data_IF_868468343901
#
_entry.id   IF_868468343901
#
_cell.length_a   1.000
_cell.length_b   1.000
_cell.length_c   1.000
_cell.angle_alpha   90.00
_cell.angle_beta   90.00
_cell.angle_gamma   90.00
#
_symmetry.space_group_name_H-M   'P 1'
#
loop_
_entity.id
_entity.type
_entity.pdbx_description
1 polymer ?
#
# COMPACT_ATOMS: atom_id res chain seq x y z
N UNK A 1 33.06 9.15 32.14
CA UNK A 1 33.45 10.49 31.73
C UNK A 1 33.34 10.17 30.24
N UNK A 2 32.37 10.53 29.55
CA UNK A 2 31.74 11.72 28.53
C UNK A 2 32.19 11.31 27.27
N UNK A 3 31.26 11.47 26.34
CA UNK A 3 30.79 11.67 24.68
C UNK A 3 32.16 11.63 23.90
N UNK A 4 31.96 11.21 22.25
CA UNK A 4 30.73 11.53 21.46
C UNK A 4 30.38 10.66 19.92
N UNK A 5 28.93 10.97 20.28
CA UNK A 5 29.03 9.90 19.11
C UNK A 5 28.82 10.98 18.04
N UNK A 6 29.81 11.44 17.45
CA UNK A 6 29.23 12.35 15.70
C UNK A 6 29.31 11.82 14.69
N UNK A 7 27.82 11.19 14.87
CA UNK A 7 26.99 10.38 13.33
C UNK A 7 26.80 12.23 12.89
N UNK A 8 27.36 12.72 12.23
CA UNK A 8 27.18 14.10 11.39
C UNK A 8 26.29 13.43 10.59
N UNK A 9 24.75 13.39 10.41
CA UNK A 9 24.20 13.17 9.18
C UNK A 9 24.64 13.99 8.34
N UNK A 10 24.66 14.22 6.98
CA UNK A 10 25.35 14.73 6.08
C UNK A 10 24.01 14.91 5.40
N UNK A 11 23.59 16.32 4.66
CA UNK A 11 22.91 16.54 3.74
C UNK A 11 22.79 15.68 2.59
N UNK A 12 23.31 15.32 1.79
CA UNK A 12 23.08 14.05 1.69
C UNK A 12 22.72 12.37 1.93
N UNK A 13 22.45 12.41 3.30
CA UNK A 13 21.86 11.06 3.91
C UNK A 13 20.57 11.29 3.97
N UNK A 14 19.86 12.56 3.55
CA UNK A 14 18.65 12.93 3.90
C UNK A 14 17.74 12.19 2.53
N UNK A 15 18.21 11.76 1.11
CA UNK A 15 17.21 10.58 0.44
C UNK A 15 17.06 9.41 1.29
N UNK A 16 18.62 8.85 2.29
CA UNK A 16 18.16 7.58 2.73
C UNK A 16 17.62 7.71 4.13
N UNK A 17 17.01 8.66 4.71
CA UNK A 17 15.83 8.93 5.96
C UNK A 17 14.63 9.10 5.63
N UNK A 18 14.15 9.42 4.28
CA UNK A 18 12.76 9.67 3.62
C UNK A 18 12.62 8.35 3.22
N UNK A 19 13.64 7.64 2.88
CA UNK A 19 12.71 5.98 2.31
C UNK A 19 12.27 5.19 3.06
N UNK A 20 12.32 5.19 4.45
CA UNK A 20 11.38 4.47 5.37
C UNK A 20 10.48 4.58 5.32
N UNK A 21 10.06 5.63 5.79
CA UNK A 21 8.83 6.82 5.79
C UNK A 21 7.79 6.51 4.57
N UNK A 22 8.42 6.83 3.41
CA UNK A 22 7.80 6.06 2.16
C UNK A 22 7.27 5.28 2.29
N UNK A 23 8.28 3.56 2.31
CA UNK A 23 8.01 2.70 2.51
C UNK A 23 6.69 2.59 3.22
N UNK A 24 7.03 2.83 4.37
CA UNK A 24 5.64 2.73 5.65
C UNK A 24 4.70 3.19 5.16
N UNK A 25 4.47 4.17 4.55
CA UNK A 25 3.27 4.86 3.88
C UNK A 25 2.76 4.05 2.67
N UNK A 26 3.47 3.25 1.90
CA UNK A 26 3.37 2.78 0.82
C UNK A 26 2.94 1.48 1.34
N UNK A 27 3.60 1.06 2.20
CA UNK A 27 3.01 -0.43 2.64
C UNK A 27 1.64 -0.04 3.18
N UNK A 28 1.51 0.65 4.43
CA UNK A 28 0.30 0.72 4.71
C UNK A 28 -0.72 0.96 3.90
N UNK A 29 -0.49 1.44 2.92
CA UNK A 29 -1.53 1.80 1.67
C UNK A 29 -1.52 0.61 0.58
N UNK A 30 -0.63 -0.19 0.65
CA UNK A 30 -1.00 -1.33 0.09
C UNK A 30 -1.72 -2.66 0.65
N UNK A 31 -1.75 -2.14 1.75
CA UNK A 31 -2.70 -3.29 2.94
C UNK A 31 -3.39 -2.70 2.55
N UNK A 32 -4.18 -1.88 2.86
CA UNK A 32 -5.84 -1.39 2.89
C UNK A 32 -6.31 -1.33 1.62
N UNK A 33 -5.33 -1.28 0.29
CA UNK A 33 -5.83 -1.31 -0.61
C UNK A 33 -5.75 -3.04 -1.57
N UNK A 34 -5.50 -3.80 -0.83
CA UNK A 34 -5.67 -4.88 -0.80
C UNK A 34 -6.48 -5.62 -0.42
N UNK A 35 -6.72 -5.30 1.16
CA UNK A 35 -8.02 -5.51 1.62
C UNK A 35 -9.28 -5.23 1.01
N UNK A 36 -9.15 -3.66 0.51
CA UNK A 36 -10.59 -3.11 -0.53
C UNK A 36 -10.47 -4.08 -1.91
N UNK A 37 -9.87 -4.22 -2.33
CA UNK A 37 -9.41 -5.04 -3.56
C UNK A 37 -10.15 -6.86 -3.51
N UNK A 38 -9.79 -7.37 -2.21
CA UNK A 38 -10.26 -8.62 -2.04
C UNK A 38 -12.13 -8.56 -1.55
N UNK A 39 -12.42 -7.07 -1.01
CA UNK A 39 -13.76 -7.10 -0.74
C UNK A 39 -14.69 -6.57 -2.22
N UNK A 40 -13.97 -5.78 -2.60
CA UNK A 40 -15.35 -5.22 -3.89
C UNK A 40 -15.24 -6.57 -4.65
N UNK A 41 -14.16 -7.21 -5.39
CA UNK A 41 -14.36 -7.95 -6.20
C UNK A 41 -15.07 -9.56 -5.88
N UNK A 42 -15.39 -9.75 -4.34
CA UNK A 42 -15.95 -10.35 -3.83
C UNK A 42 -15.12 -11.84 -3.49
N UNK A 43 -13.38 -11.86 -3.58
CA UNK A 43 -12.68 -12.78 -3.39
C UNK A 43 -13.12 -13.71 -2.11
N UNK A 44 -13.21 -12.67 -0.97
CA UNK A 44 -13.46 -13.46 -0.27
C UNK A 44 -15.26 -12.48 0.70
N UNK A 45 -16.02 -13.70 1.17
CA UNK A 45 -16.99 -13.14 1.78
C UNK A 45 -17.08 -12.31 2.13
N UNK A 46 -18.01 -11.77 2.31
CA UNK A 46 -18.32 -9.86 2.84
C UNK A 46 -18.25 -9.91 4.73
N UNK A 47 -19.07 -11.27 4.98
CA UNK A 47 -19.38 -11.68 6.48
C UNK A 47 -17.47 -11.53 7.00
N UNK A 48 -16.38 -11.31 6.57
CA UNK A 48 -14.65 -11.50 7.25
C UNK A 48 -14.51 -9.95 7.32
N UNK A 49 -15.35 -9.08 6.73
CA UNK A 49 -14.43 -7.88 6.67
C UNK A 49 -16.12 -6.94 7.30
N UNK A 50 -14.98 -5.82 7.73
CA UNK A 50 -15.32 -4.67 8.83
C UNK A 50 -14.89 -3.14 8.15
N UNK A 51 -15.89 -2.52 8.31
CA UNK A 51 -15.79 -1.40 7.83
C UNK A 51 -15.06 -0.34 8.92
N UNK A 52 -14.21 0.54 8.28
CA UNK A 52 -13.03 1.31 8.86
C UNK A 52 -13.12 2.56 8.19
N UNK A 53 -11.94 3.38 9.10
CA UNK A 53 -12.00 4.89 8.60
C UNK A 53 -10.22 4.70 8.53
N UNK A 54 -9.89 5.10 7.07
CA UNK A 54 -8.61 5.01 6.81
C UNK A 54 -8.27 6.83 5.20
N UNK A 55 -7.08 7.07 5.43
CA UNK A 55 -6.75 8.41 4.59
C UNK A 55 -8.27 9.42 4.65
N UNK A 56 -9.17 9.58 5.75
CA UNK A 56 -10.57 9.77 5.91
C UNK A 56 -11.13 9.73 5.18
N UNK A 57 -11.42 8.03 4.52
CA UNK A 57 -12.59 7.78 3.57
C UNK A 57 -13.17 6.07 4.38
N UNK A 58 -13.97 5.51 4.35
CA UNK A 58 -14.47 4.61 4.63
C UNK A 58 -13.90 3.61 3.64
N UNK A 59 -13.22 2.45 4.62
CA UNK A 59 -12.96 0.98 4.18
C UNK A 59 -12.96 0.00 4.26
N UNK A 60 -12.84 -1.17 3.70
CA UNK A 60 -13.20 -2.37 4.47
C UNK A 60 -12.49 -3.17 4.24
N UNK A 61 -11.98 -3.55 5.70
CA UNK A 61 -10.67 -4.57 6.41
C UNK A 61 -11.12 -5.55 6.92
N UNK A 62 -10.36 -6.83 6.48
CA UNK A 62 -10.75 -8.24 7.07
C UNK A 62 -10.23 -8.24 8.34
N UNK A 63 -11.07 -9.22 9.49
CA UNK A 63 -11.00 -9.37 10.77
C UNK A 63 -10.31 -11.24 10.77
N UNK A 64 -10.66 -11.93 9.77
CA UNK A 64 -9.89 -12.97 9.47
C UNK A 64 -8.56 -13.22 9.73
N UNK A 65 -7.89 -13.41 10.77
CA UNK A 65 -6.71 -13.72 11.57
C UNK A 65 -5.69 -14.29 10.40
N UNK A 66 -5.76 -15.06 9.60
CA UNK A 66 -5.00 -15.63 8.56
C UNK A 66 -4.59 -15.05 7.66
N UNK A 67 -5.85 -14.75 6.85
CA UNK A 67 -5.71 -13.58 5.51
C UNK A 67 -4.83 -12.29 6.23
N UNK A 68 -5.01 -11.80 6.83
CA UNK A 68 -4.10 -10.36 7.74
C UNK A 68 -2.99 -10.87 8.12
N UNK A 69 -2.90 -11.96 8.43
CA UNK A 69 -1.48 -12.16 8.57
C UNK A 69 -0.71 -12.79 7.40
N UNK A 70 -1.21 -13.48 6.29
CA UNK A 70 -0.70 -13.76 5.01
C UNK A 70 -0.39 -12.02 3.87
N UNK A 71 -1.69 -10.99 4.00
CA UNK A 71 -1.41 -9.67 4.82
C UNK A 71 -0.29 -9.07 4.17
N UNK A 72 -0.11 -9.08 5.82
CA UNK A 72 1.12 -8.97 6.75
C UNK A 72 2.82 -9.07 6.57
N UNK A 73 2.17 -10.40 6.59
CA UNK A 73 3.93 -11.08 5.96
C UNK A 73 4.14 -10.84 4.61
N UNK A 74 3.65 -10.79 3.44
CA UNK A 74 3.51 -10.51 2.19
C UNK A 74 4.18 -8.94 2.21
N UNK A 75 3.80 -8.03 2.73
CA UNK A 75 4.15 -6.72 2.74
C UNK A 75 5.42 -6.50 3.43
N UNK A 76 5.42 -7.41 4.30
CA UNK A 76 6.82 -7.17 5.62
C UNK A 76 8.28 -7.08 4.35
N UNK A 77 7.83 -8.32 3.58
CA UNK A 77 8.92 -8.88 2.82
C UNK A 77 9.30 -7.98 1.44
N UNK A 78 7.99 -6.94 1.19
CA UNK A 78 7.93 -6.17 0.34
C UNK A 78 8.93 -4.63 0.26
N UNK A 79 8.32 -4.40 1.84
CA UNK A 79 9.32 -3.46 2.58
C UNK A 79 10.66 -3.04 2.33
N UNK A 80 11.24 -3.83 2.81
CA UNK A 80 12.41 -3.56 2.80
C UNK A 80 13.32 -3.07 1.04
N UNK A 81 12.49 -3.74 0.17
CA UNK A 81 12.41 -4.14 -1.47
C UNK A 81 12.16 -2.55 -1.75
N UNK A 82 11.20 -2.22 -1.24
CA UNK A 82 10.51 -0.50 -1.43
C UNK A 82 11.51 0.38 -0.59
N UNK A 83 12.37 0.18 0.46
CA UNK A 83 12.95 1.26 1.06
C UNK A 83 14.87 1.12 -0.02
N UNK A 84 14.92 0.25 -0.53
CA UNK A 84 16.08 0.12 -1.53
C UNK A 84 15.81 0.85 -2.86
N UNK A 85 14.34 1.05 -3.59
CA UNK A 85 13.79 1.18 -4.50
C UNK A 85 14.17 0.66 -5.71
N UNK A 86 13.84 -0.88 -5.08
CA UNK A 86 14.20 -2.55 -5.92
C UNK A 86 12.63 -2.83 -5.94
N UNK A 87 11.83 -2.02 -6.47
CA UNK A 87 10.41 -2.32 -6.03
C UNK A 87 9.46 -1.52 -7.68
N UNK A 88 9.43 -1.98 -8.60
CA UNK A 88 9.04 -1.25 -10.03
C UNK A 88 8.18 -1.16 -10.25
N UNK A 89 7.31 -2.46 -9.30
CA UNK A 89 5.34 -3.11 -9.73
C UNK A 89 5.06 -3.62 -8.33
N UNK A 90 3.78 -3.46 -8.10
CA UNK A 90 3.47 -4.55 -6.87
C UNK A 90 1.98 -4.91 -7.81
N UNK A 91 1.82 -6.01 -7.88
CA UNK A 91 0.58 -6.85 -8.83
C UNK A 91 -0.35 -7.57 -7.19
N UNK A 92 -1.16 -7.26 -7.69
CA UNK A 92 -2.78 -7.86 -6.86
C UNK A 92 -3.17 -8.56 -7.98
N UNK A 93 -2.80 -10.41 -8.32
CA UNK A 93 -3.68 -10.87 -9.53
C UNK A 93 -5.02 -11.78 -8.71
N UNK A 94 -5.63 -12.16 -9.36
CA UNK A 94 -7.07 -12.71 -8.76
C UNK A 94 -7.00 -13.85 -9.99
N UNK A 95 -6.94 -15.01 -9.52
CA UNK A 95 -6.94 -16.17 -10.15
C UNK A 95 -8.03 -16.72 -10.07
N UNK A 96 -8.72 -18.02 -10.95
CA UNK A 96 -9.98 -18.51 -11.10
C UNK A 96 -9.70 -19.63 -10.88
N UNK A 97 -10.61 -20.57 -10.45
CA UNK A 97 -10.90 -22.42 -9.87
C UNK A 97 -9.19 -23.09 -10.60
N UNK A 98 -9.11 -22.75 -11.90
CA UNK A 98 -7.77 -23.35 -12.86
C UNK A 98 -7.06 -22.71 -12.82
N UNK A 99 -6.84 -21.64 -11.73
CA UNK A 99 -5.35 -21.20 -11.43
C UNK A 99 -4.88 -20.20 -12.92
N UNK A 100 -5.86 -19.70 -13.53
CA UNK A 100 -5.42 -18.49 -14.95
C UNK A 100 -5.75 -17.67 -14.16
N UNK A 101 -4.87 -16.26 -14.53
CA UNK A 101 -5.12 -15.09 -14.10
C UNK A 101 -5.98 -14.20 -14.61
N UNK A 102 -7.45 -13.90 -13.99
CA UNK A 102 -8.85 -13.57 -14.37
C UNK A 102 -8.52 -11.79 -14.70
N UNK A 103 -7.91 -11.30 -13.59
CA UNK A 103 -7.87 -9.73 -12.97
C UNK A 103 -6.52 -9.01 -12.44
N UNK A 104 -5.79 -8.29 -12.86
CA UNK A 104 -4.73 -7.52 -12.51
C UNK A 104 -4.72 -6.41 -12.07
N UNK A 105 -5.01 -6.08 -10.49
CA UNK A 105 -4.08 -4.72 -10.03
C UNK A 105 -2.67 -4.56 -10.32
N UNK A 106 -2.13 -3.28 -11.01
CA UNK A 106 -1.03 -3.16 -10.68
C UNK A 106 -0.90 -1.50 -10.47
N UNK A 107 0.16 -1.89 -9.31
CA UNK A 107 1.11 -0.52 -9.17
C UNK A 107 2.09 -0.54 -9.14
N UNK A 108 2.41 0.45 -9.82
CA UNK A 108 3.61 1.46 -10.30
C UNK A 108 4.03 2.22 -9.35
N UNK A 109 5.22 1.73 -9.06
CA UNK A 109 5.90 2.52 -7.83
C UNK A 109 6.98 3.02 -8.54
N UNK A 110 7.28 4.86 -8.55
CA UNK A 110 8.07 5.33 -8.67
C UNK A 110 8.38 6.31 -7.79
N UNK A 111 9.53 6.31 -7.32
CA UNK A 111 10.42 7.22 -6.69
C UNK A 111 11.01 8.10 -6.95
N UNK A 112 10.41 9.37 -7.57
CA UNK A 112 10.88 10.89 -8.34
C UNK A 112 12.30 11.28 -7.59
N UNK A 113 12.99 11.85 -8.29
CA UNK A 113 14.51 12.24 -7.43
C UNK A 113 14.23 13.60 -6.59
N UNK A 114 14.78 13.15 -5.15
CA UNK A 114 14.51 14.31 -4.28
C UNK A 114 13.31 15.91 -4.73
N UNK A 115 12.32 15.61 -4.19
CA UNK A 115 11.42 17.11 -4.54
C UNK A 115 11.78 17.88 -2.74
N UNK A 116 12.15 18.62 -3.43
CA UNK A 116 12.50 20.46 -1.88
C UNK A 116 11.44 20.86 -1.60
N UNK A 117 10.19 19.81 -1.22
CA UNK A 117 8.49 20.28 -0.37
C UNK A 117 9.14 20.17 1.23
N UNK A 118 8.24 21.52 1.48
CA UNK A 118 8.08 21.09 3.54
C UNK A 118 7.61 19.90 3.68
N UNK A 119 7.87 18.99 4.64
CA UNK A 119 7.35 17.64 4.94
C UNK A 119 5.72 17.77 5.04
N UNK A 120 5.68 18.82 5.89
CA UNK A 120 4.24 18.64 6.66
C UNK A 120 2.79 18.88 5.76
N UNK A 121 3.52 19.72 4.25
CA UNK A 121 2.61 20.03 2.93
C UNK A 121 2.77 18.78 2.22
N UNK A 122 3.54 18.02 1.94
CA UNK A 122 3.74 16.62 1.42
C UNK A 122 3.06 15.82 2.07
N UNK A 123 3.16 15.58 2.94
CA UNK A 123 2.33 14.21 3.71
C UNK A 123 0.73 14.52 3.31
N UNK A 124 0.42 15.87 3.48
CA UNK A 124 -0.82 15.52 3.91
C UNK A 124 -1.50 15.52 2.16
N UNK A 125 0.00 15.96 0.82
CA UNK A 125 -1.18 16.14 -0.33
C UNK A 125 -0.95 14.76 -0.60
N UNK A 126 0.18 13.94 -0.17
CA UNK A 126 -0.10 12.36 -0.05
C UNK A 126 -0.93 11.94 0.24
N UNK A 127 -1.34 11.73 1.39
CA UNK A 127 -2.90 11.70 2.28
C UNK A 127 -3.92 11.63 1.05
N UNK A 128 -3.76 12.80 0.54
CA UNK A 128 -5.14 12.98 -0.23
C UNK A 128 -4.92 12.57 -1.42
N UNK A 129 -4.02 12.07 -2.38
CA UNK A 129 -3.38 11.24 -3.65
C UNK A 129 -3.77 9.31 -3.24
N UNK A 130 -3.21 9.03 -2.13
CA UNK A 130 -3.46 7.89 -1.89
C UNK A 130 -5.01 7.72 -1.18
N UNK A 131 -6.08 8.63 -0.56
CA UNK A 131 -7.70 9.05 -0.52
C UNK A 131 -8.70 8.38 -1.75
N UNK A 132 -7.76 9.05 -2.92
CA UNK A 132 -8.44 9.21 -4.59
C UNK A 132 -7.87 7.48 -5.02
N UNK A 133 -7.37 7.14 -4.62
CA UNK A 133 -6.98 6.23 -5.14
C UNK A 133 -7.87 4.57 -4.28
N UNK A 134 -7.93 4.36 -2.98
CA UNK A 134 -8.88 4.47 -2.28
C UNK A 134 -10.73 4.47 -2.82
N UNK A 135 -10.80 5.46 -3.16
CA UNK A 135 -12.10 6.14 -3.45
C UNK A 135 -12.35 5.87 -4.97
N UNK A 136 -11.33 5.39 -5.76
CA UNK A 136 -11.36 4.80 -7.40
C UNK A 136 -11.63 3.00 -7.21
N UNK A 137 -10.57 2.71 -6.23
CA UNK A 137 -10.74 1.23 -5.88
C UNK A 137 -12.23 0.81 -4.88
N UNK A 138 -12.92 1.37 -4.45
CA UNK A 138 -14.23 1.54 -3.84
C UNK A 138 -15.37 1.60 -4.81
N UNK A 139 -15.07 1.57 -6.12
CA UNK A 139 -16.23 2.00 -7.12
C UNK A 139 -15.77 0.92 -8.76
N UNK A 140 -14.43 0.37 -9.00
CA UNK A 140 -14.06 -0.02 -9.71
C UNK A 140 -15.22 -1.27 -10.28
N UNK A 141 -15.91 -2.10 -8.88
CA UNK A 141 -17.14 -3.02 -9.73
C UNK A 141 -17.98 -2.26 -10.47
N UNK A 142 -18.26 -1.08 -10.44
CA UNK A 142 -19.18 0.06 -11.86
C UNK A 142 -18.51 -0.48 -12.89
N UNK A 143 -16.95 -0.55 -13.36
CA UNK A 143 -16.35 -0.80 -14.24
C UNK A 143 -15.76 -2.19 -14.66
N UNK A 144 -15.38 -2.92 -13.66
CA UNK A 144 -14.85 -4.38 -14.23
C UNK A 144 -16.46 -5.40 -14.49
N UNK A 145 -15.79 -6.25 -15.17
CA UNK A 145 -16.88 -7.46 -15.41
C UNK A 145 -16.74 -8.00 -13.94
N UNK A 146 -17.45 -9.21 -14.10
CA UNK A 146 -17.59 -10.47 -12.77
C UNK A 146 -17.30 -10.82 -12.95
N UNK A 147 -15.94 -11.02 -11.83
CA UNK A 147 -15.50 -12.70 -11.75
C UNK A 147 -16.43 -13.62 -11.44
N UNK A 148 -15.21 -14.47 -12.67
CA UNK A 148 -16.04 -15.77 -12.09
C UNK A 148 -16.13 -16.51 -10.75
N UNK A 149 -16.94 -17.46 -10.44
CA UNK A 149 -17.98 -18.04 -9.32
C UNK A 149 -16.54 -18.67 -9.16
#
# INVERSE_FOLDING_TARGET
MLIGVNNMLTVNDWPLLLSPVVADILCEFLEVAVHLILYVREVYPIGIFQKRKKYNVPVQMSCHPELNRYIQDTLHCVKPLIEKNDVEKVVVVILDKEHHPVERFVFEIAQPPLLSISSDSLLSHVEQLLRAFILKISVCDAVLENNPP
#
